data_IF_994544474644
#
_entry.id   IF_994544474644
#
_cell.length_a   1.000
_cell.length_b   1.000
_cell.length_c   1.000
_cell.angle_alpha   90.00
_cell.angle_beta   90.00
_cell.angle_gamma   90.00
#
_symmetry.space_group_name_H-M   'P 1'
#
loop_
_entity.id
_entity.type
_entity.pdbx_description
1 polymer ?
#
# COMPACT_ATOMS: atom_id res chain seq x y z
N UNK A 1 -1.25 -16.28 -9.39
CA UNK A 1 -2.43 -16.20 -9.21
C UNK A 1 -2.46 -14.39 -9.37
N UNK A 2 -3.47 -13.74 -10.72
CA UNK A 2 -4.06 -12.56 -10.30
C UNK A 2 -5.47 -12.47 -10.26
N UNK A 3 -5.67 -11.42 -9.31
CA UNK A 3 -7.47 -10.65 -9.45
C UNK A 3 -7.60 -9.84 -9.83
N UNK A 4 -8.62 -9.24 -10.19
CA UNK A 4 -9.49 -8.36 -10.77
C UNK A 4 -10.40 -7.77 -9.72
N UNK A 5 -10.85 -7.51 -8.50
CA UNK A 5 -12.08 -7.19 -8.60
C UNK A 5 -12.65 -5.67 -8.71
N UNK A 6 -13.79 -5.12 -9.19
CA UNK A 6 -14.38 -3.62 -9.41
C UNK A 6 -15.49 -3.86 -9.13
N UNK A 7 -15.85 -2.64 -7.84
CA UNK A 7 -16.59 -2.42 -7.39
C UNK A 7 -17.66 -0.86 -7.91
N UNK A 8 -19.10 -1.00 -7.73
CA UNK A 8 -19.34 0.26 -8.27
C UNK A 8 -18.68 1.25 -7.38
N UNK A 9 -18.90 2.50 -8.09
CA UNK A 9 -18.04 3.69 -7.76
C UNK A 9 -19.50 4.32 -6.63
N UNK A 10 -20.45 3.60 -6.41
CA UNK A 10 -21.39 4.27 -5.91
C UNK A 10 -21.36 4.66 -4.17
N UNK A 11 -21.54 5.75 -3.73
CA UNK A 11 -20.84 6.53 -2.47
C UNK A 11 -21.29 5.06 -0.98
N UNK A 12 -22.57 5.26 -1.21
CA UNK A 12 -23.98 4.59 -0.35
C UNK A 12 -23.86 2.95 -0.01
N UNK A 13 -23.31 2.73 -0.53
CA UNK A 13 -22.52 1.35 -0.47
C UNK A 13 -21.64 0.60 0.13
N UNK A 14 -22.19 -0.65 0.88
CA UNK A 14 -21.07 -1.23 2.05
C UNK A 14 -20.72 -2.69 1.58
N UNK A 15 -19.48 -2.02 0.63
CA UNK A 15 -18.78 -2.79 0.16
C UNK A 15 -18.29 -4.50 0.72
N UNK A 16 -18.92 -5.62 0.34
CA UNK A 16 -18.13 -7.12 1.28
C UNK A 16 -17.34 -7.79 0.54
N UNK A 17 -16.31 -7.72 1.54
CA UNK A 17 -14.66 -8.51 1.07
C UNK A 17 -14.90 -9.38 1.39
N UNK A 18 -14.44 -10.98 0.39
CA UNK A 18 -14.50 -12.43 0.81
C UNK A 18 -13.05 -12.31 1.93
N UNK A 19 -13.50 -12.09 3.24
CA UNK A 19 -12.48 -12.33 4.37
C UNK A 19 -11.89 -13.95 4.48
N UNK A 20 -13.01 -14.91 4.27
CA UNK A 20 -12.93 -16.31 4.31
C UNK A 20 -12.26 -17.11 3.21
N UNK A 21 -12.16 -16.72 2.12
CA UNK A 21 -10.98 -17.08 1.14
C UNK A 21 -9.87 -16.98 0.99
N UNK A 22 -9.36 -18.47 1.03
CA UNK A 22 -7.80 -18.58 1.12
C UNK A 22 -7.11 -18.29 0.11
N UNK A 23 -6.57 -16.72 -0.10
CA UNK A 23 -6.08 -16.39 -1.52
C UNK A 23 -4.01 -16.82 -1.22
N UNK A 24 -3.73 -17.98 -0.89
CA UNK A 24 -2.74 -18.24 -0.75
C UNK A 24 -1.57 -18.35 -1.33
N UNK A 25 -2.31 -18.35 -2.98
CA UNK A 25 -1.60 -18.25 -4.30
C UNK A 25 -1.75 -16.74 -5.03
N UNK A 26 -2.69 -16.00 -4.10
CA UNK A 26 -2.86 -14.35 -4.85
C UNK A 26 -1.05 -13.70 -4.73
N UNK A 27 -1.27 -13.45 -5.87
CA UNK A 27 0.60 -13.03 -5.67
C UNK A 27 0.15 -11.19 -6.38
N UNK A 28 -0.89 -11.25 -7.32
CA UNK A 28 -1.19 -9.69 -8.10
C UNK A 28 -2.98 -9.50 -7.61
N UNK A 29 -2.78 -8.19 -6.69
CA UNK A 29 -4.17 -7.89 -6.17
C UNK A 29 -4.70 -6.21 -6.99
N UNK A 30 -5.78 -6.51 -8.26
CA UNK A 30 -5.90 -5.21 -8.22
C UNK A 30 -7.34 -4.67 -7.84
N UNK A 31 -7.41 -3.61 -7.13
CA UNK A 31 -8.76 -3.46 -6.73
C UNK A 31 -9.30 -1.90 -7.25
N UNK A 32 -9.90 -1.83 -7.99
CA UNK A 32 -11.10 -0.73 -8.53
C UNK A 32 -12.32 -0.14 -7.48
N UNK A 33 -12.26 0.94 -6.83
CA UNK A 33 -13.80 0.73 -5.77
C UNK A 33 -12.89 2.15 -4.94
N UNK A 34 -14.53 2.82 -5.10
CA UNK A 34 -13.74 4.43 -3.81
C UNK A 34 -14.46 3.31 -2.33
N UNK A 35 -13.89 3.83 -1.07
CA UNK A 35 -14.07 4.23 -0.48
C UNK A 35 -14.04 5.27 0.28
N UNK A 36 -15.59 5.88 0.95
CA UNK A 36 -15.30 6.85 1.73
C UNK A 36 -15.93 6.86 3.24
N UNK A 37 -16.69 5.68 3.16
CA UNK A 37 -17.00 5.32 4.92
C UNK A 37 -15.80 4.80 5.57
N UNK A 38 -15.64 4.96 7.01
CA UNK A 38 -14.73 4.47 7.89
C UNK A 38 -15.03 2.68 7.74
N UNK A 39 -16.21 2.67 7.88
CA UNK A 39 -16.51 0.89 7.31
C UNK A 39 -16.24 0.62 6.24
N UNK A 40 -15.85 1.10 5.05
CA UNK A 40 -15.62 0.63 4.02
C UNK A 40 -13.64 0.21 3.91
N UNK A 41 -13.18 0.85 4.71
CA UNK A 41 -11.61 1.43 4.85
C UNK A 41 -11.68 0.15 5.98
N UNK A 42 -12.35 -0.05 7.06
CA UNK A 42 -11.87 -1.10 7.69
C UNK A 42 -12.26 -2.69 6.98
N UNK A 43 -13.21 -2.98 6.60
CA UNK A 43 -13.62 -3.45 5.67
C UNK A 43 -12.37 -4.05 4.82
N UNK A 44 -11.82 -3.38 3.91
CA UNK A 44 -10.54 -3.29 2.88
C UNK A 44 -9.72 -3.74 3.54
N UNK A 45 -8.88 -3.18 5.06
CA UNK A 45 -7.81 -3.34 5.55
C UNK A 45 -7.97 -4.55 6.05
N UNK A 46 -9.33 -5.11 6.89
CA UNK A 46 -9.40 -6.66 7.40
C UNK A 46 -9.53 -7.51 5.88
N UNK A 47 -9.91 -7.45 4.92
CA UNK A 47 -9.33 -8.23 3.82
C UNK A 47 -7.95 -8.18 3.38
N UNK A 48 -7.43 -7.14 3.28
CA UNK A 48 -5.96 -7.22 2.98
C UNK A 48 -5.06 -8.25 3.92
N UNK A 49 -5.88 -8.37 4.99
CA UNK A 49 -4.78 -8.99 6.27
C UNK A 49 -4.83 -10.33 5.55
N UNK A 50 -5.92 -11.26 5.19
CA UNK A 50 -6.15 -12.59 4.58
C UNK A 50 -5.23 -12.59 3.29
N UNK A 51 -5.16 -11.46 2.85
CA UNK A 51 -4.24 -11.52 0.97
C UNK A 51 -2.96 -11.39 1.40
N UNK A 52 -2.37 -12.30 2.20
CA UNK A 52 -0.81 -12.03 2.95
C UNK A 52 0.47 -12.24 1.68
N UNK A 53 -0.05 -13.06 0.85
CA UNK A 53 0.43 -13.62 0.12
C UNK A 53 0.90 -12.62 -1.04
N UNK A 54 -0.03 -11.35 -1.07
CA UNK A 54 0.17 -10.47 -2.15
C UNK A 54 1.60 -9.92 -2.35
N UNK A 55 2.09 -9.66 -3.42
CA UNK A 55 3.28 -9.10 -3.67
C UNK A 55 3.16 -8.12 -4.95
N UNK A 56 2.33 -8.19 -5.34
CA UNK A 56 1.79 -6.32 -6.00
C UNK A 56 0.56 -6.04 -5.93
N UNK A 57 -0.09 -5.15 -5.35
CA UNK A 57 -1.00 -4.22 -4.66
C UNK A 57 -1.63 -2.86 -6.26
N UNK A 58 -2.38 -2.58 -7.17
CA UNK A 58 -2.83 -1.92 -7.77
C UNK A 58 -4.38 -1.02 -6.86
N UNK A 59 -4.58 0.05 -6.61
CA UNK A 59 -5.49 0.44 -5.93
C UNK A 59 -5.67 1.56 -6.88
N UNK A 60 -6.88 1.20 -7.48
CA UNK A 60 -7.62 1.84 -8.08
C UNK A 60 -8.95 3.11 -8.13
N UNK A 61 -8.84 4.15 -7.50
CA UNK A 61 -9.43 4.80 -6.79
C UNK A 61 -9.69 6.61 -7.43
N UNK A 62 -10.89 7.25 -6.93
CA UNK A 62 -10.90 8.53 -7.06
C UNK A 62 -9.98 9.14 -6.27
N UNK A 63 -10.24 8.83 -4.60
CA UNK A 63 -9.71 9.36 -3.59
C UNK A 63 -9.22 8.54 -2.64
N UNK A 64 -8.17 8.28 -2.43
CA UNK A 64 -7.15 7.45 -1.04
C UNK A 64 -7.31 8.35 0.34
N UNK A 65 -8.49 7.36 1.16
CA UNK A 65 -8.52 8.44 2.55
C UNK A 65 -7.37 8.02 3.30
N UNK A 66 -7.30 8.80 4.26
CA UNK A 66 -5.72 9.06 4.97
C UNK A 66 -6.09 7.93 6.05
N UNK A 67 -6.73 7.55 6.71
CA UNK A 67 -7.49 6.42 7.31
C UNK A 67 -6.95 4.76 7.02
N UNK A 68 -7.18 4.91 5.21
CA UNK A 68 -6.72 3.75 4.19
C UNK A 68 -5.29 3.79 4.47
N UNK A 69 -4.26 5.01 4.10
CA UNK A 69 -3.23 4.98 4.37
C UNK A 69 -2.74 4.45 5.71
N UNK A 70 -3.30 5.11 6.87
CA UNK A 70 -2.72 4.90 7.81
C UNK A 70 -3.09 3.09 8.39
N UNK A 71 -3.99 2.45 8.09
CA UNK A 71 -3.97 1.43 8.45
C UNK A 71 -3.56 0.45 7.62
N UNK A 72 -2.57 0.50 6.36
CA UNK A 72 -1.43 0.08 5.69
C UNK A 72 -0.40 0.86 6.13
N UNK A 73 0.03 1.34 7.11
CA UNK A 73 1.24 1.86 7.78
C UNK A 73 1.71 0.53 8.72
N UNK A 74 2.81 0.26 8.58
CA UNK A 74 3.29 -0.83 9.67
C UNK A 74 3.79 -0.60 10.90
N UNK A 75 2.59 -1.14 11.47
CA UNK A 75 2.97 -1.72 13.14
C UNK A 75 3.59 -2.65 13.58
N UNK A 76 3.89 -2.49 14.63
CA UNK A 76 4.86 -3.52 15.45
C UNK A 76 4.40 -5.28 15.52
N UNK A 77 2.96 -4.59 15.56
CA UNK A 77 1.98 -5.83 16.22
C UNK A 77 1.44 -6.35 14.82
N UNK A 78 0.90 -5.71 13.68
CA UNK A 78 0.25 -6.14 12.42
C UNK A 78 0.73 -5.20 11.02
N UNK A 79 1.05 -6.43 10.86
CA UNK A 79 1.71 -6.47 9.11
C UNK A 79 0.49 -6.28 8.15
N UNK A 80 0.07 -5.55 7.69
CA UNK A 80 -1.44 -5.87 6.15
C UNK A 80 -0.17 -5.91 5.06
N UNK A 81 -0.34 -7.11 4.59
CA UNK A 81 0.10 -7.29 2.94
C UNK A 81 2.17 -7.57 3.46
N UNK A 82 2.19 -8.34 3.57
CA UNK A 82 3.45 -8.59 4.28
C UNK A 82 4.58 -8.85 3.62
N UNK A 83 4.06 -8.97 2.02
CA UNK A 83 4.97 -9.45 1.03
C UNK A 83 4.99 -8.60 -0.22
N UNK A 84 4.23 -7.27 0.36
CA UNK A 84 4.30 -5.94 -0.97
C UNK A 84 5.48 -5.50 -0.85
N UNK A 85 5.77 -6.25 -2.42
CA UNK A 85 6.95 -5.02 -3.06
C UNK A 85 6.42 -4.25 -4.20
N UNK A 86 5.21 -4.38 -4.79
CA UNK A 86 5.29 -3.22 -5.55
C UNK A 86 3.55 -2.80 -5.33
N UNK A 87 3.95 -1.40 -4.84
CA UNK A 87 2.24 -0.46 -4.61
C UNK A 87 1.94 0.42 -6.08
N UNK A 88 0.76 0.40 -6.39
CA UNK A 88 0.43 1.12 -7.74
C UNK A 88 -0.78 1.77 -7.26
N UNK A 89 -0.92 3.31 -7.56
CA UNK A 89 -2.19 3.92 -7.24
C UNK A 89 -2.49 4.22 -8.77
N UNK A 90 -3.71 4.47 -8.93
CA UNK A 90 -4.75 4.89 -10.39
C UNK A 90 -5.05 5.86 -9.99
N UNK A 91 -5.26 6.96 -10.53
CA UNK A 91 -6.38 7.74 -10.19
C UNK A 91 -7.69 8.14 -11.39
N UNK A 92 -8.96 7.72 -10.93
CA UNK A 92 -10.01 7.77 -11.81
C UNK A 92 -10.37 8.94 -12.48
N UNK A 93 -10.32 9.52 -11.75
CA UNK A 93 -10.72 11.24 -12.31
C UNK A 93 -10.14 12.68 -11.77
N UNK A 94 -8.68 12.20 -11.68
CA UNK A 94 -7.76 13.73 -10.74
C UNK A 94 -8.09 15.21 -11.72
N UNK A 95 -8.66 16.07 -11.29
CA UNK A 95 -8.95 17.00 -11.71
C UNK A 95 -7.96 17.53 -11.52
N UNK A 96 -6.94 18.16 -12.14
CA UNK A 96 -5.99 19.28 -11.87
C UNK A 96 -6.01 20.40 -11.26
N UNK A 97 -5.37 19.50 -9.85
CA UNK A 97 -4.85 20.89 -8.49
C UNK A 97 -5.26 19.97 -7.09
N UNK A 98 -6.35 19.02 -7.18
CA UNK A 98 -6.87 18.46 -6.23
C UNK A 98 -6.07 17.12 -5.84
N UNK A 99 -5.03 16.80 -4.85
CA UNK A 99 -4.34 15.89 -4.29
C UNK A 99 -5.64 14.70 -3.90
N UNK A 100 -5.59 13.82 -4.51
CA UNK A 100 -6.49 12.78 -4.27
C UNK A 100 -6.05 12.05 -3.13
N UNK A 101 -5.31 11.72 -1.95
CA UNK A 101 -4.78 11.66 -0.69
C UNK A 101 -4.14 12.74 -0.04
N UNK A 102 -3.67 12.28 0.94
CA UNK A 102 -2.31 13.65 1.62
C UNK A 102 -1.14 12.84 1.64
N UNK A 103 -0.42 13.93 0.70
CA UNK A 103 1.42 13.79 0.60
C UNK A 103 1.71 12.90 1.96
N UNK A 104 1.88 13.59 2.55
CA UNK A 104 2.64 13.35 4.28
C UNK A 104 1.75 11.68 4.58
N UNK A 105 0.75 11.55 4.48
CA UNK A 105 -0.10 10.26 4.80
C UNK A 105 0.62 9.07 4.38
N UNK A 106 0.89 9.19 2.57
CA UNK A 106 2.05 8.31 2.08
C UNK A 106 2.54 7.99 2.33
N UNK A 107 3.45 9.13 2.56
CA UNK A 107 5.19 9.14 3.12
C UNK A 107 5.12 8.39 4.33
N UNK A 108 4.34 8.47 5.01
CA UNK A 108 4.39 7.76 6.52
C UNK A 108 4.36 6.19 5.73
N UNK A 109 3.49 6.08 5.33
CA UNK A 109 3.09 4.41 5.34
C UNK A 109 4.32 3.74 4.20
N UNK A 110 4.64 4.39 3.33
CA UNK A 110 5.76 3.84 2.57
C UNK A 110 6.86 3.50 3.32
N UNK A 111 7.42 4.95 4.11
CA UNK A 111 8.62 5.04 4.91
C UNK A 111 8.56 4.08 6.08
N UNK A 112 7.36 3.72 6.70
CA UNK A 112 7.31 2.42 8.15
C UNK A 112 7.44 1.12 7.00
N UNK A 113 6.90 0.84 5.76
CA UNK A 113 6.94 -0.37 4.92
C UNK A 113 8.95 -0.60 4.31
N UNK A 114 9.52 0.59 4.29
CA UNK A 114 10.70 0.61 3.83
C UNK A 114 11.49 0.62 5.43
N UNK A 115 11.33 1.17 6.50
CA UNK A 115 12.24 1.05 7.62
C UNK A 115 12.41 -0.37 8.39
N UNK A 116 10.78 -1.13 7.71
CA UNK A 116 10.21 -2.71 8.33
C UNK A 116 11.73 -3.21 7.56
N UNK A 117 12.07 -2.97 6.38
CA UNK A 117 13.52 -3.52 6.18
C UNK A 117 14.74 -3.38 6.53
N UNK A 118 15.02 -2.15 7.06
CA UNK A 118 16.03 -1.63 7.78
C UNK A 118 16.35 -2.29 9.29
N UNK A 119 15.67 -2.46 9.97
CA UNK A 119 15.21 -3.34 10.89
C UNK A 119 15.62 -4.95 10.82
N UNK A 120 14.95 -5.08 9.61
CA UNK A 120 15.59 -7.16 9.46
C UNK A 120 16.89 -7.15 8.91
N UNK A 121 17.44 -6.10 8.33
CA UNK A 121 19.26 -6.30 7.79
C UNK A 121 19.95 -5.60 8.63
N UNK A 122 19.35 -4.84 9.85
CA UNK A 122 20.37 -4.72 10.98
C UNK A 122 20.69 -5.69 12.25
N UNK A 123 19.17 -6.53 12.19
CA UNK A 123 19.47 -7.70 13.29
C UNK A 123 19.87 -8.98 13.27
N UNK A 124 21.09 -9.06 11.99
CA UNK A 124 22.28 -9.28 12.62
C UNK A 124 22.38 -11.47 12.59
N UNK A 125 21.52 -12.14 11.96
CA UNK A 125 20.92 -13.27 11.98
C UNK A 125 21.04 -14.02 10.32
N UNK A 126 23.05 -14.31 10.25
CA UNK A 126 22.95 -15.07 9.29
C UNK A 126 22.69 -16.09 9.31
N UNK A 127 21.31 -17.22 9.41
CA UNK A 127 20.67 -18.19 9.43
C UNK A 127 21.34 -19.08 8.62
N UNK A 128 22.31 -19.90 9.08
CA UNK A 128 22.76 -21.25 8.65
C UNK A 128 22.12 -22.10 8.84
N UNK A 129 21.59 -22.03 7.52
CA UNK A 129 20.40 -23.54 7.68
C UNK A 129 18.87 -23.17 6.74
N UNK A 130 19.03 -23.74 5.41
CA UNK A 130 18.15 -24.14 5.11
C UNK A 130 16.54 -24.45 5.31
N UNK A 131 16.09 -23.35 5.55
CA UNK A 131 14.10 -23.17 5.76
C UNK A 131 14.25 -21.42 5.99
N UNK A 132 13.77 -20.80 5.07
CA UNK A 132 13.40 -19.28 4.96
C UNK A 132 12.06 -19.44 4.94
N UNK A 133 11.45 -19.30 6.24
CA UNK A 133 10.09 -19.05 6.35
C UNK A 133 9.91 -17.39 6.20
N UNK A 134 9.53 -17.14 4.60
CA UNK A 134 9.04 -15.94 4.31
C UNK A 134 9.40 -14.58 4.89
N UNK A 135 9.59 -14.30 4.29
CA UNK A 135 10.13 -12.71 4.90
C UNK A 135 9.30 -11.87 3.95
N UNK A 136 9.13 -10.91 5.19
CA UNK A 136 8.40 -9.99 4.53
C UNK A 136 9.17 -9.11 3.81
N UNK A 137 8.26 -8.77 2.63
CA UNK A 137 8.74 -7.98 1.54
C UNK A 137 8.78 -6.46 1.69
N UNK A 138 9.68 -5.72 1.59
CA UNK A 138 9.96 -4.48 1.24
C UNK A 138 9.71 -3.68 0.08
N UNK A 139 9.17 -2.92 0.36
CA UNK A 139 8.69 -1.78 -0.54
C UNK A 139 9.81 -1.97 -1.85
N UNK A 140 9.03 -2.32 -2.66
CA UNK A 140 10.56 -1.85 -3.77
C UNK A 140 10.58 -1.01 -4.99
N UNK A 141 9.13 -1.00 -5.38
CA UNK A 141 8.71 0.26 -6.18
C UNK A 141 7.11 0.66 -5.95
N UNK A 142 7.07 1.64 -6.23
CA UNK A 142 5.70 2.57 -5.67
C UNK A 142 5.83 3.06 -7.41
N UNK A 143 4.18 3.26 -8.24
CA UNK A 143 4.05 3.73 -9.16
C UNK A 143 2.92 4.57 -8.75
N UNK A 144 2.72 6.39 -9.00
CA UNK A 144 2.22 6.97 -8.85
C UNK A 144 1.66 7.44 -10.69
N UNK A 145 0.51 7.15 -10.77
CA UNK A 145 -0.35 7.22 -11.95
C UNK A 145 -1.54 8.06 -12.13
N UNK A 146 -1.33 8.95 -13.16
CA UNK A 146 -2.23 10.32 -13.26
C UNK A 146 -1.70 11.32 -12.35
N UNK A 147 -0.21 11.67 -12.25
CA UNK A 147 -0.25 12.76 -11.39
C UNK A 147 1.43 12.89 -11.41
N UNK A 148 1.57 14.61 -10.98
CA UNK A 148 2.88 14.86 -10.78
C UNK A 148 3.85 14.59 -10.07
N UNK A 149 4.88 15.03 -10.14
CA UNK A 149 5.85 14.89 -8.71
C UNK A 149 4.72 15.51 -7.45
N UNK A 150 5.11 14.55 -6.48
CA UNK A 150 4.61 14.53 -4.62
C UNK A 150 5.11 16.31 -4.11
N UNK A 151 4.66 16.85 -3.81
CA UNK A 151 4.54 18.17 -2.96
C UNK A 151 3.99 17.91 -1.88
N UNK A 152 5.45 18.46 -0.40
CA UNK A 152 4.87 18.34 0.70
C UNK A 152 5.18 19.72 1.34
N UNK A 153 4.36 20.21 2.13
CA UNK A 153 3.93 21.25 3.11
C UNK A 153 5.02 21.20 4.00
N UNK A 154 5.98 20.02 4.68
CA UNK A 154 6.33 20.10 5.49
C UNK A 154 8.27 19.83 5.15
N UNK A 155 8.96 20.16 5.08
CA UNK A 155 10.19 20.36 5.25
C UNK A 155 10.88 18.55 5.37
N UNK A 156 10.54 18.29 6.73
CA UNK A 156 11.25 16.94 7.39
C UNK A 156 10.52 16.01 6.35
N UNK A 157 9.45 15.98 6.21
CA UNK A 157 8.31 15.27 5.21
C UNK A 157 9.43 14.95 3.60
N UNK A 158 9.68 16.44 3.53
CA UNK A 158 10.23 16.29 2.07
C UNK A 158 11.27 15.92 1.97
N UNK A 159 12.37 16.07 2.66
CA UNK A 159 13.57 15.48 3.00
C UNK A 159 13.99 13.95 3.28
N UNK A 160 12.77 13.57 3.99
CA UNK A 160 12.83 12.47 4.34
C UNK A 160 11.94 11.65 2.86
N UNK A 161 11.09 12.03 2.28
CA UNK A 161 11.11 11.39 0.73
C UNK A 161 11.99 11.44 0.22
N UNK A 162 12.70 12.48 0.25
CA UNK A 162 13.67 12.47 -1.03
C UNK A 162 15.16 11.43 -0.54
N UNK A 163 14.90 11.08 0.81
CA UNK A 163 16.11 10.71 0.75
C UNK A 163 15.87 8.69 0.51
N UNK A 164 14.42 8.16 0.48
CA UNK A 164 14.06 7.05 0.27
C UNK A 164 13.15 6.99 -1.27
N UNK A 165 12.89 8.24 -1.43
CA UNK A 165 12.18 7.64 -2.94
C UNK A 165 12.95 7.29 -4.24
N UNK A 166 14.49 7.26 -4.53
CA UNK A 166 15.53 6.45 -5.84
C UNK A 166 15.40 5.05 -5.44
N UNK A 167 15.69 4.88 -3.84
CA UNK A 167 15.95 3.65 -3.28
C UNK A 167 14.39 2.79 -3.59
N UNK A 168 13.28 3.07 -3.42
CA UNK A 168 12.29 2.56 -3.47
C UNK A 168 11.55 2.67 -5.32
N UNK A 169 12.26 2.96 -6.28
CA UNK A 169 12.00 3.45 -7.59
C UNK A 169 10.78 3.88 -7.61
N UNK A 170 10.35 5.24 -7.33
CA UNK A 170 9.08 6.09 -7.61
C UNK A 170 8.86 6.28 -9.02
N UNK A 171 7.82 6.07 -9.77
CA UNK A 171 7.81 6.28 -11.15
C UNK A 171 6.41 6.85 -10.95
N UNK A 172 6.34 8.23 -11.72
CA UNK A 172 5.37 9.36 -11.83
C UNK A 172 4.50 8.73 -13.24
N UNK A 173 3.66 8.08 -13.41
CA UNK A 173 3.01 7.64 -15.04
C UNK A 173 1.99 8.68 -15.39
#
# INVERSE_FOLDING_TARGET
>A
MFVNMSFPMNEDRIIRFLVHAVFGELRTLRLTLNVFSDQNVRALLEFLTVTGSVVEFWLCMKVVPDSLLTGLTISQSHHILPNLRTLAFQFLTSSAGVSPFTPTGLFRMVRSRYMSMKAHIFDGTTDINGSSTIGAGALKELRLKSWRKLTFTDLEDQQGWNAIYEEIKVVYE
#
